data_IF_827202279138
#
_entry.id   IF_827202279138
#
_cell.length_a   1.000
_cell.length_b   1.000
_cell.length_c   1.000
_cell.angle_alpha   90.00
_cell.angle_beta   90.00
_cell.angle_gamma   90.00
#
_symmetry.space_group_name_H-M   'P 1'
#
loop_
_entity.id
_entity.type
_entity.pdbx_description
1 polymer ?
#
# COMPACT_ATOMS: atom_id res chain seq x y z
N UNK A 1 0.00 -33.36 4.96
CA UNK A 1 0.34 -31.44 4.29
C UNK A 1 -1.42 -32.02 5.20
N UNK A 2 -1.89 -30.83 5.86
CA UNK A 2 -3.37 -30.33 6.63
C UNK A 2 -3.46 -29.24 5.58
N UNK A 3 -4.71 -29.43 5.10
CA UNK A 3 -5.65 -28.39 4.09
C UNK A 3 -5.98 -27.17 5.52
N UNK A 4 -5.57 -26.21 5.35
CA UNK A 4 -6.45 -25.08 6.03
C UNK A 4 -7.64 -24.44 5.64
N UNK A 5 -8.58 -23.94 6.52
CA UNK A 5 -9.55 -23.24 6.05
C UNK A 5 -9.59 -22.02 5.37
N UNK A 6 -10.71 -21.22 5.19
CA UNK A 6 -10.68 -19.72 4.47
C UNK A 6 -9.80 -18.70 5.50
N UNK A 7 -10.73 -19.18 6.88
CA UNK A 7 -10.33 -17.89 7.57
C UNK A 7 -8.54 -17.95 7.90
N UNK A 8 -7.71 -18.99 8.21
CA UNK A 8 -6.49 -19.29 8.42
C UNK A 8 -6.07 -18.76 7.10
N UNK A 9 -6.54 -18.92 5.96
CA UNK A 9 -6.02 -18.02 4.74
C UNK A 9 -5.56 -17.04 5.27
N UNK A 10 -6.61 -16.67 4.95
CA UNK A 10 -6.66 -14.93 4.93
C UNK A 10 -5.82 -14.46 5.82
N UNK A 11 -5.94 -15.10 7.74
CA UNK A 11 -4.91 -14.07 8.25
C UNK A 11 -3.36 -14.36 7.72
N UNK A 12 -3.50 -15.58 7.30
CA UNK A 12 -1.72 -15.56 7.00
C UNK A 12 -1.78 -14.99 5.19
N UNK A 13 -2.75 -14.35 4.88
CA UNK A 13 -2.47 -13.34 3.52
C UNK A 13 -2.38 -11.91 4.25
N UNK A 14 -2.60 -11.26 5.23
CA UNK A 14 -2.65 -10.15 5.79
C UNK A 14 -1.76 -9.73 6.51
N UNK A 15 -1.12 -9.04 7.38
CA UNK A 15 -0.47 -8.60 8.38
C UNK A 15 -0.74 -6.85 9.12
N UNK A 16 -0.71 -6.81 10.56
CA UNK A 16 -0.49 -5.43 11.17
C UNK A 16 0.96 -4.50 10.33
N UNK A 17 0.42 -3.50 10.27
CA UNK A 17 1.16 -2.51 9.98
C UNK A 17 1.51 -1.34 10.52
N UNK A 18 2.82 -1.09 11.67
CA UNK A 18 2.49 0.60 11.99
C UNK A 18 2.50 1.82 11.27
N UNK A 19 1.46 3.14 10.89
CA UNK A 19 2.00 4.16 10.36
C UNK A 19 2.06 5.51 10.95
N UNK A 20 2.47 6.22 10.43
CA UNK A 20 2.31 7.50 11.67
C UNK A 20 1.20 7.66 11.44
N UNK A 21 0.96 8.39 12.98
CA UNK A 21 -0.20 8.69 13.72
C UNK A 21 -0.42 10.43 13.35
N UNK A 22 -1.65 10.97 13.72
CA UNK A 22 -1.72 12.35 13.70
C UNK A 22 -0.99 13.18 14.92
N UNK A 23 0.02 12.88 16.17
CA UNK A 23 0.24 13.47 16.72
C UNK A 23 1.75 12.87 16.79
N UNK A 24 2.87 13.61 17.22
CA UNK A 24 4.31 13.56 17.05
C UNK A 24 4.82 12.06 17.82
N UNK A 25 5.16 11.36 17.63
CA UNK A 25 5.58 9.67 17.71
C UNK A 25 4.69 9.07 18.18
N UNK A 26 3.45 9.16 17.68
CA UNK A 26 2.46 8.18 17.52
C UNK A 26 2.44 7.38 16.70
N UNK A 27 2.15 6.22 16.70
CA UNK A 27 1.79 5.21 15.78
C UNK A 27 0.52 4.33 15.85
N UNK A 28 0.36 4.56 14.79
CA UNK A 28 -1.13 3.68 14.24
C UNK A 28 -1.42 2.39 13.42
N UNK A 29 -1.99 1.16 14.39
CA UNK A 29 -1.55 -0.21 13.71
C UNK A 29 -2.48 -0.45 12.81
N UNK A 30 -2.40 -0.72 11.56
CA UNK A 30 -3.75 -1.21 10.37
C UNK A 30 -3.31 -2.49 9.92
N UNK A 31 -4.24 -3.19 9.73
CA UNK A 31 -4.30 -4.72 8.77
C UNK A 31 -4.19 -4.47 7.22
N UNK A 32 -3.09 -4.86 6.71
CA UNK A 32 -2.79 -4.77 5.39
C UNK A 32 -3.02 -6.34 4.76
N UNK A 33 -3.34 -6.17 3.25
CA UNK A 33 -2.81 -7.08 2.55
C UNK A 33 -1.79 -7.28 1.17
N UNK A 34 -0.99 -8.04 0.98
CA UNK A 34 -0.09 -7.71 -0.31
C UNK A 34 -0.94 -7.16 -1.65
N UNK A 35 -0.42 -5.94 -2.26
CA UNK A 35 -0.90 -5.17 -3.19
C UNK A 35 -0.12 -6.32 -4.39
N UNK A 36 -1.28 -6.47 -5.06
CA UNK A 36 -1.08 -6.95 -7.10
C UNK A 36 -1.71 -5.85 -7.99
N UNK A 37 -0.43 -5.03 -8.37
CA UNK A 37 -0.74 -4.12 -9.50
C UNK A 37 -1.25 -4.58 -10.60
N UNK A 38 -0.73 -6.01 -10.94
CA UNK A 38 -1.34 -6.42 -12.08
C UNK A 38 -2.44 -6.95 -11.90
N UNK A 39 -2.96 -7.65 -10.84
CA UNK A 39 -4.52 -8.05 -10.57
C UNK A 39 -5.32 -7.08 -10.41
N UNK A 40 -5.19 -6.14 -9.79
CA UNK A 40 -5.55 -4.79 -9.69
C UNK A 40 -6.10 -4.28 -11.40
N UNK A 41 -4.61 -4.42 -12.57
CA UNK A 41 -5.33 -3.60 -13.77
C UNK A 41 -5.57 -4.46 -14.10
N UNK A 42 -5.97 -6.13 -14.41
CA UNK A 42 -6.40 -6.79 -14.61
C UNK A 42 -8.37 -7.20 -14.39
N UNK A 43 -8.45 -6.55 -13.32
CA UNK A 43 -9.88 -6.22 -12.52
C UNK A 43 -10.43 -4.86 -13.03
N UNK A 44 -9.68 -4.32 -13.78
CA UNK A 44 -10.18 -3.05 -14.02
C UNK A 44 -10.47 -2.36 -13.04
N UNK A 45 -9.61 -2.46 -11.90
CA UNK A 45 -9.89 -1.48 -10.73
C UNK A 45 -8.72 -0.34 -10.79
N UNK A 46 -7.77 -0.71 -11.82
CA UNK A 46 -6.96 0.79 -12.45
C UNK A 46 -7.66 1.55 -13.14
N UNK A 47 -8.44 2.62 -13.05
CA UNK A 47 -8.39 4.00 -13.97
C UNK A 47 -7.73 3.88 -15.74
N UNK A 48 -7.73 3.90 -16.84
CA UNK A 48 -7.38 3.99 -17.95
C UNK A 48 -6.53 4.82 -18.20
N UNK A 49 -6.45 6.16 -17.50
CA UNK A 49 -5.72 7.53 -17.18
C UNK A 49 -4.42 6.76 -16.42
N UNK A 50 -4.60 6.23 -15.51
CA UNK A 50 -3.62 5.65 -14.57
C UNK A 50 -2.62 4.42 -15.29
N UNK A 51 -2.83 3.71 -16.28
CA UNK A 51 -2.28 3.20 -16.64
C UNK A 51 -0.87 3.02 -17.27
N UNK A 52 -0.66 4.63 -17.53
CA UNK A 52 0.94 5.20 -17.76
C UNK A 52 1.63 5.00 -16.86
N UNK A 53 0.76 5.32 -15.26
CA UNK A 53 1.38 5.34 -14.48
C UNK A 53 2.29 4.14 -13.50
N UNK A 54 1.35 3.05 -13.92
CA UNK A 54 1.11 2.01 -13.65
C UNK A 54 2.75 1.24 -13.94
N UNK A 55 2.75 1.32 -15.46
CA UNK A 55 4.05 0.86 -16.48
C UNK A 55 5.14 1.98 -15.85
N UNK A 56 4.99 3.16 -15.72
CA UNK A 56 6.01 3.78 -14.89
C UNK A 56 6.68 2.93 -14.11
N UNK A 57 5.90 2.99 -13.28
CA UNK A 57 6.32 2.19 -11.72
C UNK A 57 6.79 0.96 -12.07
N UNK A 58 6.09 -0.13 -12.57
CA UNK A 58 6.65 -1.14 -12.88
C UNK A 58 7.87 -1.29 -13.45
N UNK A 59 7.64 -0.49 -14.36
CA UNK A 59 8.99 -0.59 -15.05
C UNK A 59 10.35 -0.37 -14.82
N UNK A 60 10.19 0.96 -13.39
CA UNK A 60 11.35 1.59 -12.65
C UNK A 60 11.49 0.98 -11.49
N UNK A 61 10.39 -0.22 -10.69
CA UNK A 61 10.44 -1.54 -9.92
C UNK A 61 11.44 -2.35 -10.48
N UNK A 62 11.02 -3.19 -11.37
CA UNK A 62 11.80 -4.00 -12.30
C UNK A 62 13.46 -3.85 -12.49
N UNK A 63 14.02 -2.36 -12.52
CA UNK A 63 15.28 -2.01 -13.20
C UNK A 63 16.09 -1.45 -11.78
N UNK A 64 15.43 -1.24 -10.70
CA UNK A 64 16.08 -0.22 -9.75
C UNK A 64 16.01 -1.13 -8.77
N UNK A 65 16.86 -1.51 -7.73
CA UNK A 65 17.35 -1.92 -6.55
C UNK A 65 16.31 -1.09 -5.33
N UNK A 66 14.75 -1.53 -4.88
CA UNK A 66 13.92 -0.95 -4.35
C UNK A 66 13.92 0.36 -3.77
N UNK A 67 13.51 1.57 -4.77
CA UNK A 67 13.20 2.89 -4.43
C UNK A 67 11.81 2.73 -3.82
N UNK A 68 11.68 3.17 -2.63
CA UNK A 68 10.77 2.96 -2.12
C UNK A 68 10.28 4.42 -2.78
N UNK A 69 8.62 4.36 -3.03
CA UNK A 69 8.19 6.02 -3.32
C UNK A 69 8.12 7.14 -2.07
N UNK A 70 9.15 8.14 -2.15
CA UNK A 70 8.90 9.41 -1.41
C UNK A 70 7.73 10.26 -1.90
N UNK A 71 7.36 10.96 -0.72
CA UNK A 71 6.39 11.98 -1.13
C UNK A 71 7.48 13.37 -1.89
N UNK A 72 8.58 13.10 -2.01
CA UNK A 72 9.37 13.97 -2.98
C UNK A 72 9.55 13.54 -4.26
N UNK A 73 9.42 12.38 -4.56
CA UNK A 73 9.49 12.02 -6.23
C UNK A 73 7.98 12.01 -6.44
N UNK A 74 6.96 12.20 -5.45
CA UNK A 74 5.69 12.72 -6.26
C UNK A 74 5.85 13.92 -6.46
N UNK A 75 6.44 14.69 -5.70
CA UNK A 75 6.16 16.02 -5.93
C UNK A 75 6.80 16.59 -6.76
N UNK A 76 7.86 15.94 -7.23
CA UNK A 76 8.71 16.24 -8.72
C UNK A 76 8.09 15.85 -9.67
N UNK A 77 7.17 15.39 -9.77
CA UNK A 77 6.58 14.93 -11.68
C UNK A 77 5.03 15.74 -11.60
N UNK A 78 5.44 16.68 -11.64
CA UNK A 78 4.13 17.89 -11.68
C UNK A 78 2.81 17.69 -12.28
N UNK A 79 3.00 16.98 -13.75
CA UNK A 79 2.27 16.16 -14.69
C UNK A 79 1.42 15.22 -14.38
N UNK A 80 1.92 14.55 -13.49
CA UNK A 80 1.54 13.24 -12.50
C UNK A 80 1.09 13.01 -11.73
N UNK A 81 0.83 13.81 -10.75
CA UNK A 81 0.69 14.02 -9.48
C UNK A 81 -0.78 13.44 -8.93
N UNK A 82 -1.18 13.97 -10.01
CA UNK A 82 -3.15 13.65 -9.64
C UNK A 82 -3.42 12.40 -10.01
N UNK A 83 -2.33 12.07 -10.93
CA UNK A 83 -2.60 10.31 -10.87
C UNK A 83 -2.13 9.60 -10.31
N UNK A 84 -1.12 9.73 -9.67
CA UNK A 84 -0.68 9.42 -8.89
C UNK A 84 -1.08 9.36 -7.50
N UNK A 85 -1.83 10.00 -7.04
CA UNK A 85 -2.45 10.27 -5.52
C UNK A 85 -3.78 9.38 -5.88
N UNK A 86 -4.27 9.25 -7.18
CA UNK A 86 -5.61 8.53 -7.49
C UNK A 86 -5.06 7.14 -7.83
N UNK A 87 -3.96 6.87 -7.81
CA UNK A 87 -3.61 5.28 -7.88
C UNK A 87 -3.62 5.15 -6.30
N UNK A 88 -2.40 6.05 -5.54
CA UNK A 88 -2.15 5.87 -3.98
C UNK A 88 -3.74 5.52 -3.93
N UNK A 89 -5.13 6.05 -3.85
CA UNK A 89 -6.29 5.88 -3.21
C UNK A 89 -6.86 4.33 -3.88
N UNK A 90 -6.61 4.47 -5.12
CA UNK A 90 -7.24 2.85 -5.24
C UNK A 90 -6.29 2.05 -4.85
N UNK A 91 -4.45 2.07 -4.35
CA UNK A 91 -3.91 0.94 -4.16
C UNK A 91 -4.40 0.84 -3.00
N UNK A 92 -4.42 2.27 -1.61
CA UNK A 92 -5.23 1.97 -0.14
C UNK A 92 -5.81 1.36 -0.07
N UNK A 93 -7.41 1.72 -0.69
CA UNK A 93 -8.63 0.49 -0.88
C UNK A 93 -8.56 -0.40 -1.24
N UNK A 94 -7.87 -1.23 -2.34
CA UNK A 94 -7.31 -2.45 -2.19
C UNK A 94 -6.86 -2.93 -0.81
N UNK A 95 -5.52 -2.63 0.01
CA UNK A 95 -4.86 -3.41 0.48
C UNK A 95 -5.16 -3.35 1.83
N UNK A 96 -5.85 -2.20 2.43
CA UNK A 96 -6.23 -1.60 3.78
C UNK A 96 -7.68 -2.91 4.24
N UNK A 97 -7.57 -3.84 4.93
CA UNK A 97 -8.34 -4.72 5.54
C UNK A 97 -8.67 -4.26 6.60
N UNK A 98 -8.38 -3.83 7.34
CA UNK A 98 -8.63 -3.21 8.75
C UNK A 98 -8.07 -1.90 9.07
N UNK A 99 -8.43 -0.62 9.45
CA UNK A 99 -10.14 -0.21 9.46
C UNK A 99 -10.85 -0.78 8.10
N UNK A 100 -11.66 -0.32 7.31
CA UNK A 100 -11.74 0.30 5.98
C UNK A 100 -11.46 0.92 5.56
N UNK A 101 -10.82 0.98 4.06
CA UNK A 101 -10.24 2.69 3.46
C UNK A 101 -11.55 3.16 3.46
N UNK A 102 -13.01 3.09 3.28
CA UNK A 102 -14.03 3.82 2.98
C UNK A 102 -14.66 4.68 4.28
N UNK A 103 -13.94 3.90 5.33
CA UNK A 103 -13.66 4.36 6.52
C UNK A 103 -13.63 5.74 7.42
N UNK A 104 -12.18 5.56 6.68
CA UNK A 104 -11.02 6.50 7.05
C UNK A 104 -10.61 7.34 5.95
N UNK A 105 -10.85 7.49 4.63
CA UNK A 105 -10.78 8.04 3.47
C UNK A 105 -10.29 9.68 3.13
N UNK A 106 -11.29 9.78 4.52
CA UNK A 106 -11.23 11.75 4.26
C UNK A 106 -10.43 11.97 5.79
N UNK A 107 -9.64 11.17 6.55
CA UNK A 107 -9.02 11.42 7.04
C UNK A 107 -7.31 11.23 6.86
N UNK A 108 -7.08 10.34 6.26
CA UNK A 108 -6.14 9.48 6.04
C UNK A 108 -4.95 10.43 5.39
N UNK A 109 -4.00 10.69 5.77
CA UNK A 109 -3.01 11.97 5.16
C UNK A 109 -1.94 11.03 3.95
N UNK A 110 -1.82 11.87 3.07
CA UNK A 110 -0.70 11.55 1.90
C UNK A 110 0.85 10.95 2.95
N UNK A 111 1.06 11.07 3.69
CA UNK A 111 2.43 10.09 4.54
C UNK A 111 1.58 8.86 4.99
N UNK A 112 0.67 8.62 5.84
CA UNK A 112 0.19 7.52 6.00
C UNK A 112 -0.39 6.76 4.45
N UNK A 113 -0.79 7.24 3.27
CA UNK A 113 -1.30 6.70 2.48
C UNK A 113 0.34 5.99 2.18
N UNK A 114 1.46 6.91 1.23
CA UNK A 114 2.52 6.59 1.09
C UNK A 114 3.07 5.17 1.77
N UNK A 115 2.83 5.70 3.38
CA UNK A 115 3.22 4.39 3.89
C UNK A 115 2.65 2.59 3.89
N UNK A 116 1.25 3.02 3.54
CA UNK A 116 0.74 1.92 3.62
C UNK A 116 0.74 1.23 1.91
N UNK A 117 0.73 2.04 0.88
CA UNK A 117 1.12 2.11 -0.15
C UNK A 117 2.78 1.40 -0.37
N UNK A 118 3.72 2.06 0.12
CA UNK A 118 4.98 1.19 0.31
C UNK A 118 5.36 -0.37 1.38
N UNK A 119 4.48 -0.53 2.38
CA UNK A 119 4.01 -1.52 3.11
C UNK A 119 3.73 -2.35 2.07
N UNK A 120 2.97 -2.11 1.03
CA UNK A 120 1.87 -3.49 0.46
C UNK A 120 2.71 -3.92 -0.75
N UNK A 121 3.50 -3.08 -1.07
CA UNK A 121 4.41 -3.35 -2.14
C UNK A 121 5.57 -4.19 -1.63
N UNK A 122 6.12 -4.93 -0.60
CA UNK A 122 7.23 -5.54 -0.22
C UNK A 122 6.60 -6.82 -0.20
N UNK A 123 7.65 -7.65 0.12
CA UNK A 123 7.27 -9.17 0.14
C UNK A 123 7.01 -9.06 1.36
N UNK A 124 5.82 -10.26 2.08
CA UNK A 124 5.27 -10.18 3.32
C UNK A 124 6.38 -10.80 4.01
N UNK A 125 7.40 -9.52 4.81
CA UNK A 125 8.20 -9.64 5.49
C UNK A 125 7.41 -9.83 6.67
N UNK A 126 7.97 -11.02 7.45
CA UNK A 126 7.54 -10.78 8.69
C UNK A 126 8.45 -9.78 9.52
N UNK A 127 7.48 -8.37 9.71
CA UNK A 127 7.61 -7.97 11.18
C UNK A 127 8.18 -8.08 11.70
N UNK A 128 9.18 -8.54 12.57
CA UNK A 128 9.26 -9.41 13.75
C UNK A 128 8.76 -8.20 14.94
N UNK A 129 8.13 -8.91 16.01
CA UNK A 129 7.80 -7.70 16.66
C UNK A 129 8.65 -7.26 17.56
N UNK A 130 8.71 -5.87 17.30
CA UNK A 130 10.01 -5.48 18.43
C UNK A 130 9.10 -5.55 19.89
N UNK A 131 9.84 -6.38 20.71
CA UNK A 131 9.71 -6.69 22.12
C UNK A 131 9.99 -5.25 22.63
N UNK A 132 9.47 -4.69 23.70
CA UNK A 132 10.18 -3.48 24.41
C UNK A 132 11.02 -4.20 25.31
N UNK A 133 12.02 -4.05 25.94
CA UNK A 133 12.61 -4.75 26.62
C UNK A 133 12.41 -3.69 27.95
#
# INVERSE_FOLDING_TARGET
>A
MSVINAEQFKSKATRVVEISGFEENEKIEVRIKSMSLLTMMNNGKIPNELLGVVQKLFNEGANSKKKKISEKDILSQSDDIKSITMLMDVACKEVLVEPKFEEIEDYLTDVQKTEIFNAAQGPVKQVIPSVPK
#
